data_IF_948689734571
#
_entry.id   IF_948689734571
#
_cell.length_a   1.000
_cell.length_b   1.000
_cell.length_c   1.000
_cell.angle_alpha   90.00
_cell.angle_beta   90.00
_cell.angle_gamma   90.00
#
_symmetry.space_group_name_H-M   'P 1'
#
loop_
_entity.id
_entity.type
_entity.pdbx_description
1 polymer ?
#
# COMPACT_ATOMS: atom_id res chain seq x y z
N UNK A 1 -36.40 -1.87 -5.96
CA UNK A 1 -35.04 -0.91 -5.30
C UNK A 1 -33.98 -1.56 -6.16
N UNK A 2 -33.12 -0.34 -6.80
CA UNK A 2 -32.57 -0.70 -7.63
C UNK A 2 -30.97 -0.62 -7.11
N UNK A 3 -30.80 -1.66 -5.65
CA UNK A 3 -29.42 -1.19 -4.92
C UNK A 3 -28.74 -2.46 -5.41
N UNK A 4 -26.97 -2.08 -5.60
CA UNK A 4 -26.28 -2.79 -5.99
C UNK A 4 -25.46 -3.37 -4.55
N UNK A 5 -25.02 -4.11 -4.95
CA UNK A 5 -24.11 -5.09 -3.69
C UNK A 5 -23.16 -5.09 -4.03
N UNK A 6 -21.80 -4.36 -3.86
CA UNK A 6 -20.64 -4.76 -4.93
C UNK A 6 -19.32 -5.64 -3.87
N UNK A 7 -18.90 -6.48 -4.41
CA UNK A 7 -18.14 -7.78 -3.57
C UNK A 7 -16.99 -7.81 -4.10
N UNK A 8 -15.78 -7.41 -3.30
CA UNK A 8 -14.46 -8.02 -3.47
C UNK A 8 -14.59 -9.65 -3.75
N UNK A 9 -13.65 -10.26 -4.65
CA UNK A 9 -13.76 -11.46 -4.35
C UNK A 9 -12.30 -12.43 -4.40
N UNK A 10 -11.23 -11.59 -4.04
CA UNK A 10 -10.16 -11.69 -3.89
C UNK A 10 -9.44 -12.60 -2.62
N UNK A 11 -10.06 -12.94 -1.60
CA UNK A 11 -10.11 -14.06 -0.72
C UNK A 11 -11.59 -15.42 -0.73
N UNK A 12 -11.19 -15.89 -0.40
CA UNK A 12 -12.49 -17.34 -0.33
C UNK A 12 -13.56 -17.24 0.11
N UNK A 13 -13.72 -16.66 1.91
CA UNK A 13 -14.85 -16.28 2.28
C UNK A 13 -15.54 -14.81 1.78
N UNK A 14 -15.72 -13.66 1.10
CA UNK A 14 -15.75 -13.16 0.73
C UNK A 14 -16.11 -13.57 -0.77
N UNK A 15 -15.53 -14.41 -1.68
CA UNK A 15 -15.78 -15.18 -2.68
C UNK A 15 -17.00 -16.03 -2.72
N UNK A 16 -17.08 -17.04 -1.56
CA UNK A 16 -18.21 -17.82 -0.57
C UNK A 16 -19.32 -17.07 -0.88
N UNK A 17 -19.29 -15.84 0.05
CA UNK A 17 -20.53 -15.23 -0.02
C UNK A 17 -21.20 -14.37 -1.29
N UNK A 18 -20.33 -13.94 -2.29
CA UNK A 18 -20.48 -13.12 -3.38
C UNK A 18 -21.06 -14.41 -3.95
N UNK A 19 -20.89 -15.64 -4.15
CA UNK A 19 -21.91 -16.98 -4.71
C UNK A 19 -23.33 -16.73 -4.18
N UNK A 20 -23.10 -17.01 -2.95
CA UNK A 20 -24.36 -17.24 -1.90
C UNK A 20 -25.39 -16.05 -2.08
N UNK A 21 -25.26 -15.13 -2.35
CA UNK A 21 -25.95 -13.78 -2.37
C UNK A 21 -26.48 -13.55 -3.95
N UNK A 22 -25.47 -14.03 -5.06
CA UNK A 22 -25.83 -14.43 -6.28
C UNK A 22 -27.54 -15.73 -6.07
N UNK A 23 -27.99 -16.22 -5.57
CA UNK A 23 -28.75 -17.19 -5.52
C UNK A 23 -29.34 -17.03 -4.56
N UNK A 24 -29.46 -15.79 -3.87
CA UNK A 24 -30.46 -15.63 -2.76
C UNK A 24 -31.45 -14.12 -2.67
N UNK A 25 -30.62 -12.79 -3.29
CA UNK A 25 -30.89 -11.90 -4.05
C UNK A 25 -31.63 -11.11 -5.19
N UNK A 26 -32.56 -10.90 -5.02
CA UNK A 26 -33.12 -9.67 -6.18
C UNK A 26 -31.88 -8.89 -6.30
N UNK A 27 -31.31 -8.22 -5.53
CA UNK A 27 -30.45 -7.18 -5.27
C UNK A 27 -29.13 -7.55 -6.67
N UNK A 28 -29.17 -6.40 -7.25
CA UNK A 28 -28.28 -6.56 -8.48
C UNK A 28 -26.25 -6.74 -7.64
N UNK A 29 -25.70 -7.79 -8.10
CA UNK A 29 -24.45 -7.79 -7.81
C UNK A 29 -22.98 -7.38 -8.85
N UNK A 30 -22.56 -6.69 -8.15
CA UNK A 30 -20.83 -6.29 -8.55
C UNK A 30 -19.94 -6.86 -8.24
N UNK A 31 -19.09 -8.09 -9.14
CA UNK A 31 -17.94 -8.73 -8.01
C UNK A 31 -16.71 -7.81 -8.47
N UNK A 32 -15.53 -7.54 -8.11
CA UNK A 32 -14.59 -7.00 -8.11
C UNK A 32 -13.38 -7.41 -8.08
N UNK A 33 -12.16 -7.22 -8.56
CA UNK A 33 -11.24 -8.16 -8.02
C UNK A 33 -9.84 -7.37 -8.39
N UNK A 34 -8.91 -7.43 -7.44
CA UNK A 34 -7.66 -7.10 -7.75
C UNK A 34 -6.61 -8.16 -8.66
N UNK A 35 -6.95 -9.41 -9.20
CA UNK A 35 -6.25 -10.45 -9.77
C UNK A 35 -7.15 -11.69 -10.26
N UNK A 36 -8.14 -11.41 -9.93
CA UNK A 36 -8.77 -12.66 -9.99
C UNK A 36 -9.91 -12.18 -11.19
N UNK A 37 -9.88 -12.87 -12.48
CA UNK A 37 -11.03 -12.72 -13.55
C UNK A 37 -12.06 -13.22 -13.66
N UNK A 38 -12.48 -13.83 -13.21
CA UNK A 38 -13.98 -14.01 -12.80
C UNK A 38 -14.73 -13.24 -12.33
N UNK A 39 -14.43 -12.37 -12.16
CA UNK A 39 -14.77 -10.71 -11.36
C UNK A 39 -16.00 -10.25 -12.42
N UNK A 40 -16.73 -9.58 -12.71
CA UNK A 40 -17.00 -8.70 -13.33
C UNK A 40 -16.21 -7.47 -13.67
N UNK A 41 -15.44 -6.72 -12.50
CA UNK A 41 -14.15 -5.57 -12.67
C UNK A 41 -13.55 -6.21 -12.10
N UNK A 42 -11.91 -6.48 -13.14
CA UNK A 42 -10.96 -6.83 -12.57
C UNK A 42 -9.41 -6.28 -13.39
N UNK A 43 -8.23 -6.40 -12.11
CA UNK A 43 -7.15 -5.90 -12.75
C UNK A 43 -6.34 -7.17 -13.58
N UNK A 44 -6.03 -7.66 -14.44
CA UNK A 44 -5.02 -8.41 -15.30
C UNK A 44 -3.95 -7.59 -16.03
N UNK A 45 -2.74 -8.11 -15.95
CA UNK A 45 -1.50 -7.50 -16.35
C UNK A 45 -1.40 -5.64 -16.39
N UNK A 46 -1.85 -4.83 -15.09
CA UNK A 46 -2.01 -3.70 -14.42
C UNK A 46 -3.04 -2.83 -15.88
N UNK A 47 -3.77 -3.87 -16.15
CA UNK A 47 -5.05 -3.19 -16.78
C UNK A 47 -6.38 -3.74 -16.25
N UNK A 48 -7.09 -2.61 -16.26
CA UNK A 48 -8.23 -3.01 -14.92
C UNK A 48 -9.27 -3.04 -16.25
N UNK A 49 -9.79 -4.00 -16.49
CA UNK A 49 -10.71 -4.84 -17.39
C UNK A 49 -12.41 -4.61 -16.92
N UNK A 50 -13.48 -4.46 -17.17
CA UNK A 50 -14.97 -3.78 -16.92
C UNK A 50 -15.52 -4.90 -17.90
N UNK A 51 -16.28 -5.98 -17.22
CA UNK A 51 -17.02 -6.60 -18.32
C UNK A 51 -18.30 -6.90 -17.42
N UNK A 52 -19.52 -5.74 -17.36
CA UNK A 52 -20.58 -5.71 -16.72
C UNK A 52 -21.97 -6.15 -17.39
N UNK A 53 -22.53 -6.83 -16.99
CA UNK A 53 -24.22 -6.35 -18.38
C UNK A 53 -25.35 -5.44 -17.32
N UNK A 54 -25.56 -3.95 -17.50
CA UNK A 54 -26.03 -3.03 -17.02
C UNK A 54 -27.47 -3.53 -17.82
N UNK A 55 -28.75 -3.59 -17.47
CA UNK A 55 -29.89 -2.94 -17.95
C UNK A 55 -29.99 -3.94 -19.05
N UNK A 56 -29.53 -5.24 -19.56
CA UNK A 56 -28.93 -5.91 -20.91
C UNK A 56 -28.26 -5.04 -21.91
N UNK A 57 -27.43 -4.03 -21.43
CA UNK A 57 -26.46 -3.70 -22.08
C UNK A 57 -24.96 -4.17 -21.72
N UNK A 58 -24.11 -4.74 -22.31
CA UNK A 58 -22.55 -5.02 -22.16
C UNK A 58 -21.62 -3.98 -21.99
N UNK A 59 -21.54 -3.71 -20.82
CA UNK A 59 -20.24 -2.57 -20.94
C UNK A 59 -18.93 -3.49 -20.22
N UNK A 60 -18.03 -3.44 -21.75
CA UNK A 60 -16.24 -3.41 -22.18
C UNK A 60 -15.59 -2.34 -22.03
N UNK A 61 -14.88 -2.33 -21.22
CA UNK A 61 -13.71 -1.18 -21.43
C UNK A 61 -12.75 -1.36 -20.03
N UNK A 62 -11.74 -1.04 -21.21
CA UNK A 62 -10.27 -1.49 -20.64
C UNK A 62 -9.39 -0.29 -20.20
N UNK A 63 -8.23 -0.71 -19.13
CA UNK A 63 -8.41 0.84 -18.70
C UNK A 63 -6.41 0.92 -18.63
N UNK A 64 -5.80 0.96 -18.78
CA UNK A 64 -4.10 1.11 -18.11
C UNK A 64 -4.22 1.86 -16.69
N UNK A 65 -3.91 1.41 -15.79
CA UNK A 65 -3.43 1.80 -14.71
C UNK A 65 -2.59 1.87 -14.12
N UNK A 66 -1.61 2.36 -15.13
CA UNK A 66 0.00 2.67 -14.89
C UNK A 66 -0.07 4.04 -14.71
N UNK A 67 -0.97 4.78 -15.24
CA UNK A 67 -1.70 6.05 -15.18
C UNK A 67 -1.78 6.63 -13.84
N UNK A 68 -2.09 6.10 -12.98
CA UNK A 68 -2.28 6.13 -11.81
C UNK A 68 -1.33 5.94 -11.00
N UNK A 69 -0.13 7.27 -10.51
CA UNK A 69 1.06 7.84 -10.47
C UNK A 69 1.36 6.88 -8.40
N UNK A 70 0.44 7.63 -8.18
CA UNK A 70 0.08 7.74 -6.52
C UNK A 70 -0.89 6.58 -5.73
N UNK A 71 -1.45 5.54 -6.81
CA UNK A 71 -2.12 4.38 -6.16
C UNK A 71 -1.27 3.17 -6.27
N UNK A 72 -0.10 3.20 -5.14
CA UNK A 72 0.91 2.85 -5.46
C UNK A 72 0.70 1.12 -4.55
N UNK A 73 1.07 -0.12 -5.12
CA UNK A 73 0.88 -1.51 -4.78
C UNK A 73 -0.14 -1.85 -5.28
N UNK A 74 0.08 -3.46 -5.22
CA UNK A 74 -1.35 -4.45 -6.12
C UNK A 74 -2.77 -4.00 -5.40
N UNK A 75 -2.36 -4.05 -3.56
CA UNK A 75 -3.90 -4.14 -3.50
C UNK A 75 -4.61 -2.43 -3.51
N UNK A 76 -4.02 -2.00 -4.11
CA UNK A 76 -4.99 -0.25 -4.82
C UNK A 76 -5.49 -1.39 -6.17
N UNK A 77 -5.12 -2.17 -6.70
CA UNK A 77 -6.21 -2.77 -7.56
C UNK A 77 -6.89 -2.50 -7.30
N UNK A 78 -7.86 -3.65 -6.13
CA UNK A 78 -9.43 -3.79 -5.92
C UNK A 78 -9.71 -2.49 -5.85
N UNK A 79 -9.19 -1.99 -5.21
CA UNK A 79 -10.37 -0.33 -4.74
C UNK A 79 -10.21 0.68 -5.91
N UNK A 80 -9.59 0.07 -6.93
CA UNK A 80 -9.33 0.92 -8.46
C UNK A 80 -11.20 -0.04 -8.92
N UNK A 81 -10.98 -1.10 -8.72
CA UNK A 81 -12.52 -1.12 -9.39
C UNK A 81 -13.50 -1.46 -8.61
N UNK A 82 -13.15 -1.72 -7.29
CA UNK A 82 -14.19 -0.37 -5.99
C UNK A 82 -14.69 0.56 -7.18
N UNK A 83 -14.43 1.67 -7.36
CA UNK A 83 -14.03 2.81 -7.43
C UNK A 83 -15.32 3.01 -8.74
N UNK A 84 -14.57 2.05 -9.74
CA UNK A 84 -15.52 2.17 -10.86
C UNK A 84 -16.86 1.48 -10.94
N UNK A 85 -16.62 0.31 -10.18
CA UNK A 85 -18.11 -0.57 -9.38
C UNK A 85 -18.80 0.69 -8.93
N UNK A 86 -18.68 1.30 -8.32
CA UNK A 86 -19.59 2.47 -7.47
C UNK A 86 -20.16 3.51 -8.65
N UNK A 87 -19.44 4.14 -9.10
CA UNK A 87 -19.84 5.06 -10.27
C UNK A 87 -20.61 4.39 -11.25
N UNK A 88 -20.23 3.04 -11.91
CA UNK A 88 -21.24 2.44 -12.35
C UNK A 88 -22.87 2.07 -12.24
N UNK A 89 -22.84 1.84 -10.73
CA UNK A 89 -24.32 1.36 -9.72
C UNK A 89 -24.97 3.14 -9.59
N UNK A 90 -24.08 3.87 -9.48
CA UNK A 90 -24.72 5.45 -9.79
C UNK A 90 -24.81 5.62 -11.00
N UNK A 91 -24.81 4.87 -12.34
CA UNK A 91 -25.65 5.37 -13.81
C UNK A 91 -23.99 6.47 -14.17
N UNK A 92 -23.06 6.49 -13.84
CA UNK A 92 -21.93 7.70 -13.87
C UNK A 92 -20.99 6.87 -15.30
N UNK A 93 -21.05 7.41 -16.46
CA UNK A 93 -20.07 6.84 -17.69
C UNK A 93 -19.27 7.80 -18.05
N UNK A 94 -18.87 8.93 -17.89
CA UNK A 94 -17.97 9.77 -18.09
C UNK A 94 -16.29 9.50 -17.98
N UNK A 95 -16.06 8.45 -18.44
CA UNK A 95 -14.69 7.81 -18.19
C UNK A 95 -13.68 8.54 -18.70
N UNK A 96 -13.65 9.46 -19.21
CA UNK A 96 -12.26 10.42 -19.40
C UNK A 96 -12.52 11.49 -17.52
N UNK A 97 -13.59 11.76 -17.41
CA UNK A 97 -13.59 12.78 -15.86
C UNK A 97 -13.32 11.55 -14.75
N UNK A 98 -13.66 10.60 -15.38
CA UNK A 98 -13.56 9.75 -13.70
C UNK A 98 -11.72 9.33 -13.67
N UNK A 99 -11.07 9.06 -15.01
CA UNK A 99 -9.55 9.05 -15.06
C UNK A 99 -8.60 9.82 -14.42
N UNK A 100 -9.45 10.96 -14.83
CA UNK A 100 -8.69 12.64 -14.70
C UNK A 100 -9.01 12.48 -13.05
N UNK A 101 -9.86 12.24 -12.84
CA UNK A 101 -9.94 12.54 -11.03
C UNK A 101 -9.09 11.19 -10.23
N UNK A 102 -9.11 10.14 -10.58
CA UNK A 102 -8.25 9.34 -10.24
C UNK A 102 -6.71 9.50 -10.77
N UNK A 103 -6.26 10.17 -11.54
CA UNK A 103 -4.93 10.48 -12.01
C UNK A 103 -4.58 11.51 -10.94
N UNK A 104 -5.62 12.66 -10.38
CA UNK A 104 -5.19 13.87 -9.58
C UNK A 104 -5.35 13.54 -8.66
N UNK A 105 -5.91 12.37 -7.95
CA UNK A 105 -6.06 11.73 -6.80
C UNK A 105 -4.38 11.42 -6.05
N UNK A 106 -4.35 12.24 -4.96
CA UNK A 106 -2.56 11.80 -3.93
C UNK A 106 -2.37 10.60 -3.34
N UNK A 107 -3.40 10.22 -3.46
CA UNK A 107 -3.54 9.20 -2.07
C UNK A 107 -3.94 9.92 -1.01
N UNK A 108 -4.23 8.40 -0.15
CA UNK A 108 -3.91 9.01 1.44
C UNK A 108 -2.65 9.13 2.26
N UNK A 109 -2.59 10.65 2.66
CA UNK A 109 -1.59 10.54 4.06
C UNK A 109 -1.41 9.60 4.65
N UNK A 110 0.09 9.02 5.03
CA UNK A 110 0.50 7.97 6.08
C UNK A 110 0.53 6.44 5.06
N UNK A 111 -0.13 6.49 3.95
CA UNK A 111 -0.42 5.28 3.27
C UNK A 111 0.37 5.02 2.08
N UNK A 112 2.09 4.74 2.04
CA UNK A 112 2.79 4.69 0.88
C UNK A 112 2.99 5.91 0.17
N UNK A 113 2.32 7.10 0.86
CA UNK A 113 2.91 8.36 0.53
C UNK A 113 3.89 8.95 0.18
N UNK A 114 4.10 9.10 -1.40
CA UNK A 114 5.56 9.97 -1.60
C UNK A 114 5.36 11.05 -1.01
N UNK A 115 6.64 10.74 -0.10
CA UNK A 115 7.05 12.79 0.75
C UNK A 115 7.93 13.21 -0.35
N UNK A 116 8.74 13.00 -1.02
CA UNK A 116 9.96 13.46 -1.38
C UNK A 116 10.93 13.09 -2.60
N UNK A 117 11.32 12.92 -3.18
CA UNK A 117 12.59 12.66 -4.33
C UNK A 117 13.94 13.09 -4.13
N UNK A 118 14.45 12.51 -3.41
CA UNK A 118 15.95 13.80 -3.39
C UNK A 118 17.26 12.43 -4.48
N UNK A 119 17.21 13.48 -5.82
CA UNK A 119 18.34 12.92 -6.65
C UNK A 119 17.53 10.97 -7.16
N UNK A 120 18.25 10.12 -6.70
CA UNK A 120 17.81 8.99 -7.16
C UNK A 120 17.00 7.94 -5.78
N UNK A 121 16.18 8.36 -4.39
CA UNK A 121 16.02 8.27 -3.51
C UNK A 121 14.76 8.75 -3.26
N UNK A 122 13.67 7.84 -3.54
CA UNK A 122 12.32 8.00 -2.86
C UNK A 122 12.28 7.75 -1.44
N UNK A 123 11.32 9.04 -0.75
CA UNK A 123 10.77 8.94 0.87
C UNK A 123 9.44 8.82 1.03
N UNK A 124 9.05 7.29 1.52
CA UNK A 124 7.49 6.84 1.08
C UNK A 124 7.54 7.06 2.90
N UNK A 125 6.26 7.47 3.37
CA UNK A 125 5.72 7.42 4.57
C UNK A 125 4.74 6.42 4.87
N UNK A 126 4.64 5.36 5.16
CA UNK A 126 3.26 4.06 5.56
C UNK A 126 3.34 4.18 7.05
N UNK A 127 3.32 5.30 7.69
CA UNK A 127 3.25 5.36 8.80
C UNK A 127 1.69 4.54 9.66
N UNK A 128 0.79 4.26 8.91
CA UNK A 128 -0.24 3.60 8.97
C UNK A 128 -0.22 2.10 8.95
N UNK A 129 0.89 1.81 8.62
CA UNK A 129 1.20 -0.14 8.33
C UNK A 129 1.75 -0.06 9.68
N UNK A 130 0.72 -0.07 10.87
CA UNK A 130 1.06 -0.95 12.13
C UNK A 130 1.13 -1.77 12.32
N UNK A 131 1.04 -2.95 11.98
CA UNK A 131 0.90 -4.66 12.22
C UNK A 131 2.05 -5.33 10.43
N UNK A 132 2.50 -6.37 10.78
CA UNK A 132 3.04 -7.01 9.88
C UNK A 132 2.43 -7.27 8.88
N UNK A 133 1.12 -7.69 8.21
CA UNK A 133 0.70 -7.84 7.06
C UNK A 133 0.02 -6.23 6.32
N UNK A 134 0.02 -5.52 6.89
CA UNK A 134 0.45 -3.97 6.06
C UNK A 134 1.93 -3.94 5.69
N UNK A 135 2.34 -3.81 6.36
CA UNK A 135 4.16 -3.61 6.16
C UNK A 135 4.62 -4.58 4.81
N UNK A 136 4.39 -6.13 5.16
CA UNK A 136 4.30 -7.00 3.48
C UNK A 136 4.23 -6.49 2.87
N UNK A 137 2.51 -5.40 2.27
CA UNK A 137 2.11 -4.89 0.98
C UNK A 137 3.39 -3.54 0.75
N UNK A 138 4.02 -2.93 1.72
CA UNK A 138 4.49 -2.33 1.37
C UNK A 138 5.89 -2.95 1.33
N UNK A 139 6.83 -4.12 1.28
CA UNK A 139 7.96 -4.16 1.10
C UNK A 139 7.49 -4.70 -0.20
N UNK A 140 6.61 -5.70 -0.50
CA UNK A 140 6.89 -5.74 -1.95
C UNK A 140 6.32 -4.88 -2.60
N UNK A 141 6.14 -3.73 -2.68
CA UNK A 141 5.75 -2.59 -3.35
C UNK A 141 7.13 -1.82 -4.25
N UNK A 142 7.94 -2.14 -3.53
CA UNK A 142 9.46 -1.65 -3.80
C UNK A 142 10.57 -2.30 -3.45
N UNK A 143 12.17 -2.00 -4.66
CA UNK A 143 13.73 -2.61 -4.49
C UNK A 143 14.13 -1.74 -4.03
N UNK A 144 15.54 -2.37 -3.74
CA UNK A 144 16.55 -1.39 -2.69
C UNK A 144 16.26 -0.64 -1.52
N UNK A 145 15.13 -1.24 -0.47
CA UNK A 145 14.88 -0.74 0.05
C UNK A 145 15.89 -0.22 1.57
N UNK A 146 15.78 0.90 2.32
CA UNK A 146 16.71 1.52 3.35
C UNK A 146 15.28 1.68 4.61
N UNK A 147 15.01 0.74 5.18
CA UNK A 147 13.25 0.40 5.70
C UNK A 147 14.32 0.84 7.10
N UNK A 148 12.45 1.86 7.64
CA UNK A 148 12.54 2.15 9.07
C UNK A 148 11.44 1.61 9.61
N UNK A 149 11.70 0.76 10.95
CA UNK A 149 11.02 -0.12 11.54
C UNK A 149 10.76 0.14 13.17
N UNK A 150 9.66 -0.22 13.63
CA UNK A 150 9.61 -0.45 14.69
C UNK A 150 8.88 0.77 15.69
N UNK A 151 8.42 0.18 16.75
CA UNK A 151 7.45 1.21 17.67
C UNK A 151 6.84 -0.10 18.52
N UNK A 152 5.61 0.05 19.37
CA UNK A 152 4.82 -0.80 19.75
C UNK A 152 4.09 -2.18 19.21
N UNK A 153 4.72 -2.98 19.65
CA UNK A 153 4.40 -4.47 18.41
C UNK A 153 2.74 -4.33 18.76
N UNK A 154 2.04 -5.01 18.37
CA UNK A 154 1.21 -5.66 18.52
C UNK A 154 1.05 -7.30 18.38
N UNK A 155 2.41 -7.69 17.47
CA UNK A 155 2.37 -9.09 16.83
C UNK A 155 4.16 -8.89 17.60
N UNK A 156 4.97 -9.93 17.98
CA UNK A 156 6.73 -10.00 17.91
C UNK A 156 7.00 -10.80 16.51
N UNK A 157 6.40 -11.14 15.69
CA UNK A 157 6.77 -11.76 14.66
C UNK A 157 6.90 -11.61 13.55
N UNK A 158 8.26 -11.73 12.85
CA UNK A 158 8.53 -10.60 11.64
C UNK A 158 8.54 -11.43 10.62
N UNK A 159 8.23 -12.87 10.99
CA UNK A 159 9.01 -14.38 9.80
C UNK A 159 8.17 -14.00 8.67
N UNK A 160 6.76 -13.70 8.60
CA UNK A 160 6.16 -13.48 7.32
C UNK A 160 6.60 -12.25 6.18
N UNK A 161 7.54 -11.48 6.91
CA UNK A 161 8.00 -10.54 5.68
C UNK A 161 9.74 -11.35 5.06
N UNK A 162 9.93 -12.40 5.61
CA UNK A 162 11.46 -12.79 5.54
C UNK A 162 11.20 -12.94 3.42
N UNK A 163 9.95 -13.29 3.17
CA UNK A 163 9.71 -13.23 1.78
C UNK A 163 9.95 -12.10 1.28
N UNK A 164 10.19 -11.24 1.49
CA UNK A 164 10.60 -9.76 0.86
C UNK A 164 11.71 -9.26 1.65
N UNK A 165 12.92 -10.22 1.79
CA UNK A 165 14.09 -9.71 2.61
C UNK A 165 14.92 -9.20 1.71
N UNK A 166 15.30 -9.79 0.29
CA UNK A 166 15.64 -9.65 -0.72
C UNK A 166 15.68 -8.64 -1.22
N UNK A 167 14.86 -7.70 -0.68
CA UNK A 167 14.38 -6.34 -1.58
C UNK A 167 14.88 -5.26 -0.73
N UNK A 168 15.83 -5.65 0.57
CA UNK A 168 15.45 -4.74 1.78
C UNK A 168 17.43 -4.74 1.51
N UNK A 169 18.06 -3.13 1.71
CA UNK A 169 19.46 -3.33 2.16
C UNK A 169 19.52 -2.75 3.15
N UNK A 170 19.11 -2.60 4.05
CA UNK A 170 19.77 -1.73 5.53
C UNK A 170 17.86 -1.78 5.94
N UNK A 171 18.16 -2.39 7.46
CA UNK A 171 17.14 -1.77 8.60
C UNK A 171 17.50 -0.64 9.72
N UNK A 172 16.55 0.20 9.84
CA UNK A 172 17.13 1.19 10.92
C UNK A 172 15.35 1.12 11.85
N UNK A 173 16.16 0.59 13.26
CA UNK A 173 15.12 0.12 14.14
C UNK A 173 15.42 1.52 15.25
N UNK A 174 13.72 1.32 15.62
CA UNK A 174 13.80 2.84 16.77
C UNK A 174 12.21 1.68 17.24
N UNK A 175 12.46 2.68 18.77
CA UNK A 175 10.93 2.33 19.71
C UNK A 175 11.33 0.84 20.81
N UNK A 176 9.93 0.86 21.07
CA UNK A 176 9.86 -0.25 21.97
C UNK A 176 10.63 -1.48 21.64
N UNK A 177 10.52 -1.92 20.54
CA UNK A 177 10.93 -3.13 19.63
C UNK A 177 12.50 -3.53 19.20
N UNK A 178 13.08 -1.94 18.99
CA UNK A 178 14.42 -2.13 18.50
C UNK A 178 15.26 -3.03 18.63
N UNK A 179 15.22 -3.71 19.95
CA UNK A 179 16.09 -4.59 20.96
C UNK A 179 15.87 -6.30 20.29
N UNK A 180 14.59 -6.44 20.53
CA UNK A 180 14.21 -7.70 20.06
C UNK A 180 14.04 -7.89 18.73
N UNK A 181 13.72 -6.71 18.12
CA UNK A 181 13.58 -6.53 15.93
C UNK A 181 15.35 -6.78 15.71
N UNK A 182 16.34 -6.24 16.28
CA UNK A 182 17.39 -6.57 16.17
C UNK A 182 17.72 -8.12 16.32
N UNK A 183 17.72 -8.41 17.25
CA UNK A 183 17.93 -10.15 17.54
C UNK A 183 17.45 -11.28 16.82
N UNK A 184 16.83 -10.86 16.11
CA UNK A 184 15.96 -11.18 14.61
C UNK A 184 16.41 -11.23 13.58
N UNK A 185 16.27 -10.10 13.68
CA UNK A 185 16.56 -9.64 12.13
C UNK A 185 18.78 -9.84 11.69
N UNK A 186 19.04 -9.79 12.40
CA UNK A 186 21.06 -9.59 12.17
C UNK A 186 20.94 -11.18 11.56
N UNK A 187 20.30 -11.69 11.64
CA UNK A 187 20.75 -13.18 10.87
C UNK A 187 20.61 -13.43 9.68
N UNK A 188 19.88 -12.22 9.56
CA UNK A 188 19.06 -12.84 7.46
C UNK A 188 19.25 -11.04 7.22
N UNK A 189 19.69 -10.24 7.75
CA UNK A 189 19.32 -8.74 7.28
C UNK A 189 20.96 -7.47 8.00
N UNK A 190 21.19 -6.54 7.30
CA UNK A 190 21.90 -5.26 8.04
C UNK A 190 21.00 -4.62 8.99
N UNK A 191 21.44 -4.33 10.02
CA UNK A 191 20.22 -3.62 10.85
C UNK A 191 21.06 -2.36 11.61
N UNK A 192 20.81 -1.94 12.11
CA UNK A 192 21.01 -0.46 13.19
C UNK A 192 20.12 -0.18 13.73
N UNK A 193 20.68 -0.24 14.69
CA UNK A 193 19.22 0.36 16.12
C UNK A 193 19.76 2.27 16.42
N UNK A 194 18.63 2.89 16.34
CA UNK A 194 18.77 3.93 16.42
C UNK A 194 18.14 4.47 17.27
N UNK A 195 18.05 6.05 17.98
CA UNK A 195 18.14 6.63 19.00
C UNK A 195 15.89 6.85 18.58
N UNK A 196 15.78 7.16 17.86
CA UNK A 196 14.49 8.01 17.16
C UNK A 196 14.35 7.68 15.72
N UNK A 197 13.50 8.39 14.97
CA UNK A 197 12.43 8.58 13.93
C UNK A 197 13.58 9.27 13.12
N UNK A 198 14.21 10.69 14.02
CA UNK A 198 14.66 11.69 13.16
C UNK A 198 15.98 10.98 12.72
N UNK A 199 16.78 10.35 13.76
CA UNK A 199 18.30 9.95 13.38
C UNK A 199 18.24 8.60 12.18
N UNK A 200 16.94 8.07 12.03
CA UNK A 200 16.92 6.58 11.37
C UNK A 200 16.07 7.45 9.92
N UNK A 201 15.70 8.60 9.92
CA UNK A 201 15.23 9.59 8.25
C UNK A 201 16.87 9.80 8.43
N UNK A 202 17.81 10.18 8.84
CA UNK A 202 19.12 10.86 8.53
C UNK A 202 19.61 9.70 7.83
N UNK A 203 20.43 8.97 8.68
CA UNK A 203 20.98 7.61 8.85
C UNK A 203 20.67 6.94 7.46
N UNK A 204 19.28 6.81 7.26
CA UNK A 204 18.47 5.81 6.12
C UNK A 204 19.09 6.92 4.78
N UNK A 205 18.64 7.79 4.83
CA UNK A 205 19.46 8.74 3.38
C UNK A 205 20.69 8.63 3.80
N UNK A 206 21.51 8.70 4.70
CA UNK A 206 23.18 8.87 4.46
C UNK A 206 23.44 7.09 3.85
N UNK A 207 23.01 6.25 4.12
CA UNK A 207 23.02 4.88 3.59
C UNK A 207 22.84 4.92 2.02
N UNK A 208 21.11 5.01 1.74
CA UNK A 208 20.83 5.08 0.52
C UNK A 208 22.03 6.00 -0.85
N UNK A 209 22.32 7.22 -0.14
CA UNK A 209 23.31 8.05 -1.47
C UNK A 209 24.38 7.61 -1.72
N UNK A 210 24.78 6.75 -0.51
CA UNK A 210 25.67 5.84 -1.13
C UNK A 210 25.84 4.71 -2.34
N UNK A 211 24.55 4.28 -2.08
CA UNK A 211 24.34 3.65 -3.72
C UNK A 211 24.25 4.49 -4.78
N UNK A 212 25.19 4.23 -5.97
CA UNK A 212 25.60 5.10 -6.91
C UNK A 212 24.78 5.07 -8.10
N UNK A 213 24.45 3.27 -8.22
CA UNK A 213 23.77 2.69 -9.90
C UNK A 213 22.49 2.74 -9.63
N UNK A 214 21.88 2.45 -8.58
CA UNK A 214 20.26 2.11 -8.43
C UNK A 214 19.44 3.20 -7.63
N UNK A 215 17.93 3.57 -8.22
CA UNK A 215 17.44 4.10 -7.47
C UNK A 215 17.26 2.98 -6.41
N UNK A 216 17.37 4.34 -4.88
CA UNK A 216 17.01 3.91 -3.78
C UNK A 216 15.63 4.09 -3.45
N UNK A 217 14.49 3.42 -2.52
CA UNK A 217 13.31 3.84 -1.31
C UNK A 217 14.57 3.72 -0.12
N UNK A 218 13.55 5.23 1.06
CA UNK A 218 13.42 5.29 2.24
C UNK A 218 12.34 4.71 2.29
N UNK A 219 11.87 3.64 3.10
CA UNK A 219 10.79 3.29 3.26
C UNK A 219 10.72 3.21 4.86
N UNK A 220 9.93 4.44 5.42
CA UNK A 220 9.22 4.12 6.73
C UNK A 220 7.57 3.55 7.02
N UNK A 221 7.55 1.87 7.08
CA UNK A 221 6.69 1.19 7.37
C UNK A 221 7.22 0.53 8.70
N UNK A 222 6.38 0.85 9.92
CA UNK A 222 7.15 0.09 11.30
C UNK A 222 6.46 -0.78 11.33
N UNK A 223 5.40 -1.87 10.76
CA UNK A 223 5.07 -2.73 11.31
C UNK A 223 4.32 -2.65 13.19
N UNK A 224 4.52 -1.61 13.53
CA UNK A 224 4.20 -1.55 14.97
C UNK A 224 2.89 -0.32 15.20
N UNK A 225 2.42 0.05 16.07
CA UNK A 225 1.72 1.03 17.16
C UNK A 225 2.46 1.88 17.05
N UNK A 226 2.25 3.44 16.95
CA UNK A 226 2.88 4.71 17.51
C UNK A 226 2.76 4.95 18.79
N UNK A 227 2.03 3.87 19.88
CA UNK A 227 1.90 4.54 21.04
C UNK A 227 2.94 4.16 21.92
N UNK A 228 4.18 4.04 22.10
CA UNK A 228 5.02 4.40 22.76
C UNK A 228 5.40 5.57 22.55
N UNK A 229 6.08 6.27 21.38
CA UNK A 229 6.67 7.55 21.13
C UNK A 229 5.49 8.58 21.19
N UNK A 230 4.37 8.54 20.24
CA UNK A 230 3.33 9.48 19.93
C UNK A 230 2.22 9.08 20.34
N UNK A 231 1.25 9.84 19.97
CA UNK A 231 -0.03 10.34 19.87
C UNK A 231 -1.08 9.64 19.03
N UNK A 232 -0.87 9.25 18.15
CA UNK A 232 -1.33 8.53 16.92
C UNK A 232 -0.05 8.18 15.90
N UNK A 233 -0.57 7.24 15.14
CA UNK A 233 0.25 7.23 13.28
C UNK A 233 0.42 8.30 12.65
N UNK A 234 -0.73 9.50 12.80
CA UNK A 234 -0.61 10.34 12.11
C UNK A 234 0.50 11.04 12.35
N UNK A 235 0.39 11.43 13.89
CA UNK A 235 1.55 12.36 14.15
C UNK A 235 3.09 12.03 14.33
N UNK A 236 2.98 10.38 14.28
CA UNK A 236 4.30 10.05 13.92
C UNK A 236 4.73 10.50 12.62
N UNK A 237 3.66 9.94 11.40
CA UNK A 237 3.54 10.22 9.91
C UNK A 237 3.75 11.48 10.06
N UNK A 238 3.40 12.69 10.05
CA UNK A 238 3.71 14.12 9.85
C UNK A 238 5.33 14.19 10.29
N UNK A 239 5.58 14.11 11.58
CA UNK A 239 6.96 14.19 11.81
C UNK A 239 7.83 13.39 11.02
N UNK A 240 7.83 12.09 10.28
CA UNK A 240 8.59 11.76 9.43
C UNK A 240 8.70 12.79 8.11
N UNK A 241 7.24 13.32 7.49
CA UNK A 241 7.53 14.10 6.58
C UNK A 241 8.48 15.32 6.97
N UNK A 242 8.08 15.79 8.21
CA UNK A 242 8.78 17.13 8.40
C UNK A 242 10.11 16.98 8.76
N UNK A 243 10.83 15.40 9.02
CA UNK A 243 12.00 15.29 8.74
C UNK A 243 13.10 15.16 7.33
N UNK A 244 11.99 14.73 6.57
CA UNK A 244 12.46 14.41 5.49
C UNK A 244 12.80 15.63 4.81
N UNK A 245 11.55 16.57 4.40
CA UNK A 245 11.83 18.35 4.27
C UNK A 245 12.73 18.52 4.64
N UNK A 246 13.32 18.76 5.94
CA UNK A 246 14.59 18.97 6.13
C UNK A 246 16.18 18.38 5.90
N UNK A 247 16.14 17.41 5.58
CA UNK A 247 17.24 16.85 4.57
C UNK A 247 17.56 18.09 3.38
N UNK A 248 18.53 18.77 3.54
CA UNK A 248 19.48 19.22 2.81
C UNK A 248 19.99 18.62 1.42
N UNK A 249 19.92 19.07 0.37
CA UNK A 249 20.35 18.35 -1.28
C UNK A 249 21.73 17.92 -1.02
#
# INVERSE_FOLDING_TARGET
REDYAIIGIDDEATCCLAKKLKKKLSSKIITISGKNNKADIFVKNKKLIINFNYENKKIFKIIDIKKFKNLIGEHNYQNIAAVYAILLSMKIFNWKKIEESIKSFEGLPHRLQNVRLIKKITFINDSKATNVNATSHALKSFNNIYWILGGRAKEKKLQELRKHFFRIKHVFLIGETKFIYEKYLKNYLNCSVVKNLKEATKLSYNFARKEKRNSSVVLFSPACSSLDEWKDFEERGNAFVKFVKNIKK
#
